data_IF_814818301282
#
_entry.id   IF_814818301282
#
_cell.length_a   1.000
_cell.length_b   1.000
_cell.length_c   1.000
_cell.angle_alpha   90.00
_cell.angle_beta   90.00
_cell.angle_gamma   90.00
#
_symmetry.space_group_name_H-M   'P 1'
#
loop_
_entity.id
_entity.type
_entity.pdbx_description
1 polymer ?
#
# COMPACT_ATOMS: atom_id res chain seq x y z
N UNK A 1 32.60 3.15 -0.30
CA UNK A 1 32.73 4.81 0.25
C UNK A 1 31.09 4.77 0.16
N UNK A 2 30.47 4.80 2.01
CA UNK A 2 29.35 4.97 1.81
C UNK A 2 28.76 6.37 2.06
N UNK A 3 28.00 7.13 1.06
CA UNK A 3 27.92 9.15 0.83
C UNK A 3 26.69 8.78 1.90
N UNK A 4 26.09 9.54 2.80
CA UNK A 4 25.20 9.83 3.41
C UNK A 4 23.72 9.64 2.30
N UNK A 5 22.77 9.65 2.55
CA UNK A 5 21.49 9.78 2.27
C UNK A 5 21.64 11.39 1.39
N UNK A 6 21.79 12.31 2.60
CA UNK A 6 21.42 13.42 2.07
C UNK A 6 22.37 13.90 0.87
N UNK A 7 23.88 13.80 0.74
CA UNK A 7 24.43 13.69 0.60
C UNK A 7 23.91 13.37 -1.28
N UNK A 8 23.90 11.91 -1.37
CA UNK A 8 23.42 11.56 -2.30
C UNK A 8 21.95 12.22 -3.63
N UNK A 9 21.14 12.63 -2.02
CA UNK A 9 20.71 13.55 -2.75
C UNK A 9 20.56 14.62 -3.50
N UNK A 10 21.55 15.73 -2.87
CA UNK A 10 22.07 16.93 -3.47
C UNK A 10 22.80 16.49 -4.80
N UNK A 11 23.38 15.43 -4.82
CA UNK A 11 24.30 14.90 -5.61
C UNK A 11 22.86 15.10 -7.41
N UNK A 12 22.15 14.36 -6.77
CA UNK A 12 20.92 14.29 -7.58
C UNK A 12 20.09 15.98 -8.05
N UNK A 13 19.94 16.20 -7.10
CA UNK A 13 18.94 17.79 -7.42
C UNK A 13 19.99 18.37 -8.40
N UNK A 14 21.30 18.56 -8.36
CA UNK A 14 22.33 19.51 -8.94
C UNK A 14 22.43 19.14 -10.45
N UNK A 15 22.23 17.54 -10.62
CA UNK A 15 22.31 17.38 -11.97
C UNK A 15 20.95 16.48 -12.67
N UNK A 16 19.53 16.86 -11.91
CA UNK A 16 18.40 16.64 -12.39
C UNK A 16 18.07 17.50 -13.33
N UNK A 17 18.63 19.02 -13.26
CA UNK A 17 18.26 20.23 -14.47
C UNK A 17 18.73 19.44 -15.80
N UNK A 18 19.92 19.02 -16.08
CA UNK A 18 21.15 19.11 -16.78
C UNK A 18 20.21 17.22 -17.67
N UNK A 19 19.90 16.56 -16.86
CA UNK A 19 19.59 15.65 -17.15
C UNK A 19 18.00 15.63 -17.69
N UNK A 20 17.18 16.87 -17.31
CA UNK A 20 15.92 16.98 -18.09
C UNK A 20 16.61 17.40 -19.66
N UNK A 21 16.99 18.14 -19.60
CA UNK A 21 17.66 19.48 -20.75
C UNK A 21 18.17 18.44 -21.44
N UNK A 22 18.81 17.50 -21.59
CA UNK A 22 19.66 16.21 -22.42
C UNK A 22 18.80 15.33 -23.41
N UNK A 23 19.90 15.15 -24.25
CA UNK A 23 19.31 14.32 -25.48
C UNK A 23 19.29 12.68 -24.87
N UNK A 24 18.51 11.61 -25.33
CA UNK A 24 18.45 10.51 -25.66
C UNK A 24 20.35 9.87 -25.02
N UNK A 25 20.51 9.90 -25.69
CA UNK A 25 22.35 10.00 -25.76
C UNK A 25 23.22 10.47 -24.94
N UNK A 26 22.86 11.25 -24.27
CA UNK A 26 23.61 12.09 -23.04
C UNK A 26 22.37 11.75 -21.77
N UNK A 27 21.19 11.31 -21.61
CA UNK A 27 21.06 10.63 -20.18
C UNK A 27 21.20 9.58 -20.17
N UNK A 28 22.13 8.82 -21.19
CA UNK A 28 22.64 7.22 -20.72
C UNK A 28 23.46 7.88 -19.96
N UNK A 29 24.62 8.51 -20.51
CA UNK A 29 26.34 9.29 -20.04
C UNK A 29 25.55 9.92 -18.33
N UNK A 30 24.85 10.61 -18.42
CA UNK A 30 24.38 11.17 -16.69
C UNK A 30 24.03 9.74 -16.01
N UNK A 31 22.72 8.95 -16.36
CA UNK A 31 22.70 8.21 -15.35
C UNK A 31 23.88 7.22 -15.13
N UNK A 32 24.82 6.92 -16.03
CA UNK A 32 25.98 5.92 -15.61
C UNK A 32 26.89 6.31 -14.71
N UNK A 33 27.29 7.97 -14.97
CA UNK A 33 28.01 8.48 -13.94
C UNK A 33 27.20 8.49 -12.39
N UNK A 34 25.91 9.19 -12.54
CA UNK A 34 25.17 8.50 -11.03
C UNK A 34 25.43 7.48 -10.60
N UNK A 35 24.95 6.19 -11.33
CA UNK A 35 24.96 5.12 -10.87
C UNK A 35 26.18 4.72 -9.98
N UNK A 36 27.47 5.43 -10.27
CA UNK A 36 28.57 4.90 -9.98
C UNK A 36 29.20 5.59 -9.37
N UNK A 37 28.51 6.83 -9.09
CA UNK A 37 28.83 7.47 -7.15
C UNK A 37 27.96 7.16 -6.39
N UNK A 38 26.52 7.10 -6.99
CA UNK A 38 25.57 6.81 -5.20
C UNK A 38 25.36 5.43 -4.85
N UNK A 39 25.84 4.19 -6.27
CA UNK A 39 25.67 2.97 -6.00
C UNK A 39 24.27 2.49 -6.60
N UNK A 40 23.23 3.46 -6.75
CA UNK A 40 21.73 3.66 -6.87
C UNK A 40 21.53 2.09 -8.22
N UNK A 41 20.36 1.80 -8.39
CA UNK A 41 20.23 0.91 -9.33
C UNK A 41 19.49 2.49 -10.60
N UNK A 42 20.04 1.86 -11.72
CA UNK A 42 19.83 2.81 -13.14
C UNK A 42 18.16 3.43 -13.07
N UNK A 43 17.14 2.22 -12.92
CA UNK A 43 15.78 2.29 -12.83
C UNK A 43 15.54 3.93 -11.71
N UNK A 44 16.32 3.26 -10.19
CA UNK A 44 15.97 4.29 -9.44
C UNK A 44 16.55 5.97 -9.69
N UNK A 45 17.70 5.42 -10.17
CA UNK A 45 18.42 7.01 -10.88
C UNK A 45 17.40 7.54 -11.67
N UNK A 46 16.99 6.90 -12.15
CA UNK A 46 16.30 7.73 -13.61
C UNK A 46 15.03 8.52 -12.95
N UNK A 47 14.29 7.85 -12.02
CA UNK A 47 12.96 8.25 -11.67
C UNK A 47 13.17 9.19 -10.63
N UNK A 48 14.07 8.99 -9.80
CA UNK A 48 14.91 10.43 -9.19
C UNK A 48 15.34 11.45 -9.78
N UNK A 49 15.67 11.37 -11.00
CA UNK A 49 16.27 12.51 -11.65
C UNK A 49 14.60 13.30 -12.57
N UNK A 50 14.29 12.39 -13.05
CA UNK A 50 13.07 12.75 -13.82
C UNK A 50 12.26 13.66 -13.17
N UNK A 51 11.84 13.45 -11.83
CA UNK A 51 11.46 13.88 -10.50
C UNK A 51 11.98 15.07 -9.69
N UNK A 52 12.90 14.89 -9.48
CA UNK A 52 13.64 16.26 -8.94
C UNK A 52 13.49 17.51 -9.50
N UNK A 53 12.55 18.38 -8.84
CA UNK A 53 12.33 19.97 -9.22
C UNK A 53 11.36 19.86 -10.67
N UNK A 54 10.69 18.74 -11.03
CA UNK A 54 9.51 19.15 -11.86
C UNK A 54 8.48 19.56 -10.75
N UNK A 55 8.51 20.85 -11.65
CA UNK A 55 7.17 21.74 -10.77
C UNK A 55 6.21 22.37 -11.36
N UNK A 56 4.90 22.15 -11.27
CA UNK A 56 3.66 22.76 -11.88
C UNK A 56 3.54 23.92 -11.22
N UNK A 57 3.49 24.68 -11.68
CA UNK A 57 2.39 26.35 -11.15
C UNK A 57 1.17 25.92 -11.21
N UNK A 58 0.51 26.31 -10.53
CA UNK A 58 -0.95 26.91 -10.16
C UNK A 58 -1.58 27.60 -9.58
N UNK A 59 -2.06 28.30 -10.37
CA UNK A 59 -2.81 29.45 -10.15
C UNK A 59 -3.93 29.08 -8.86
N UNK A 60 -4.06 29.60 -7.74
CA UNK A 60 -5.09 29.35 -7.01
C UNK A 60 -6.30 30.55 -7.17
N UNK A 61 -7.56 30.07 -6.48
CA UNK A 61 -8.99 31.00 -7.00
C UNK A 61 -8.31 32.44 -6.23
N UNK A 62 -7.15 32.52 -5.22
CA UNK A 62 -7.25 34.09 -4.71
C UNK A 62 -5.96 34.61 -5.62
N UNK A 63 -5.72 34.28 -6.78
CA UNK A 63 -4.99 35.11 -7.88
C UNK A 63 -3.29 34.62 -7.35
N UNK A 64 -2.89 34.26 -6.22
CA UNK A 64 -1.46 33.66 -5.73
C UNK A 64 -1.19 32.44 -6.57
N UNK A 65 0.07 32.50 -7.24
CA UNK A 65 0.76 31.88 -7.82
C UNK A 65 1.57 30.85 -7.00
N UNK A 66 1.31 29.13 -7.05
CA UNK A 66 1.89 28.55 -6.11
C UNK A 66 2.69 27.34 -7.05
N UNK A 67 3.96 27.16 -6.45
CA UNK A 67 5.14 26.26 -7.27
C UNK A 67 5.12 24.71 -6.55
N UNK A 68 4.57 24.22 -6.99
CA UNK A 68 3.66 22.24 -7.20
C UNK A 68 5.40 21.94 -7.24
N UNK A 69 6.58 21.61 -6.10
CA UNK A 69 7.62 21.13 -6.67
C UNK A 69 7.34 19.83 -6.07
N UNK A 70 7.07 18.63 -7.34
CA UNK A 70 7.19 16.73 -6.47
C UNK A 70 8.28 16.73 -5.97
N UNK A 71 7.88 15.93 -4.54
CA UNK A 71 9.00 15.85 -3.65
C UNK A 71 9.09 13.88 -4.22
N UNK A 72 10.18 13.20 -4.33
CA UNK A 72 10.64 12.31 -4.51
C UNK A 72 10.28 11.11 -4.00
N UNK A 73 10.08 11.91 -2.23
CA UNK A 73 10.02 10.57 -1.44
C UNK A 73 8.33 10.73 -0.56
N UNK A 74 7.93 11.37 -1.43
CA UNK A 74 6.26 11.55 -0.63
C UNK A 74 5.32 10.62 -2.04
N UNK A 75 5.19 9.03 -1.78
CA UNK A 75 3.93 8.38 -2.37
C UNK A 75 2.75 9.48 -2.45
N UNK A 76 2.39 9.43 -3.76
CA UNK A 76 0.67 9.84 -3.71
C UNK A 76 -0.02 8.79 -2.68
N UNK A 77 -0.87 8.90 -1.96
CA UNK A 77 -1.67 8.24 -1.39
C UNK A 77 -3.14 8.68 -2.12
N UNK A 78 -2.97 7.41 -2.69
CA UNK A 78 -4.70 7.32 -3.26
C UNK A 78 -5.82 7.43 -2.78
N UNK A 79 -6.65 8.17 -1.73
CA UNK A 79 -7.32 8.32 -0.69
C UNK A 79 -8.65 8.07 -1.56
N UNK A 80 -8.95 6.86 -1.75
CA UNK A 80 -10.31 6.17 -2.88
C UNK A 80 -11.04 6.89 -1.22
N UNK A 81 -12.42 7.12 -2.24
CA UNK A 81 -13.30 7.44 -1.28
C UNK A 81 -14.04 5.76 -0.70
N UNK A 82 -14.11 5.78 0.77
CA UNK A 82 -14.76 4.20 0.78
C UNK A 82 -16.03 4.24 0.75
N UNK A 83 -16.57 3.00 -0.12
CA UNK A 83 -18.36 3.15 -0.45
C UNK A 83 -18.73 2.51 0.36
N UNK A 84 -17.99 2.24 1.64
CA UNK A 84 -18.88 1.76 3.19
C UNK A 84 -18.59 2.90 4.45
N UNK A 85 -18.93 3.26 4.64
CA UNK A 85 -19.27 4.19 5.89
C UNK A 85 -18.98 3.57 7.20
N UNK A 86 -18.85 4.36 7.78
CA UNK A 86 -18.59 3.57 9.74
C UNK A 86 -19.56 3.00 9.80
N UNK A 87 -21.08 3.80 9.51
CA UNK A 87 -22.68 3.30 10.05
C UNK A 87 -22.65 1.83 9.68
N UNK A 88 -22.06 1.59 8.65
CA UNK A 88 -22.43 -0.12 8.36
C UNK A 88 -21.42 -1.15 8.63
N UNK A 89 -19.96 -0.33 9.20
CA UNK A 89 -19.29 -1.05 9.64
C UNK A 89 -19.18 -1.40 11.57
N UNK A 90 -20.06 -0.56 12.43
CA UNK A 90 -20.53 -1.40 13.58
C UNK A 90 -21.37 -2.20 13.78
N UNK A 91 -22.56 -2.07 13.10
CA UNK A 91 -23.14 -3.40 12.68
C UNK A 91 -22.70 -4.57 12.42
N UNK A 92 -21.74 -4.64 11.56
CA UNK A 92 -20.96 -5.96 10.88
C UNK A 92 -20.24 -6.17 11.70
N UNK A 93 -19.55 -5.19 12.79
CA UNK A 93 -18.61 -6.25 13.81
C UNK A 93 -19.40 -6.30 14.62
N UNK A 94 -20.95 -6.16 15.49
CA UNK A 94 -21.39 -6.74 16.25
C UNK A 94 -21.55 -8.08 15.87
N UNK A 95 -22.52 -8.00 14.79
CA UNK A 95 -22.85 -9.50 14.23
C UNK A 95 -21.43 -10.24 13.89
N UNK A 96 -20.55 -10.01 13.81
CA UNK A 96 -18.85 -10.83 13.33
C UNK A 96 -18.64 -11.29 14.60
N UNK A 97 -19.00 -10.66 15.75
CA UNK A 97 -18.53 -11.24 17.33
C UNK A 97 -20.02 -12.12 17.99
N UNK A 98 -21.50 -11.56 17.35
CA UNK A 98 -22.58 -12.73 18.05
C UNK A 98 -22.07 -14.00 17.54
N UNK A 99 -21.29 -14.40 15.92
CA UNK A 99 -21.11 -15.47 15.18
C UNK A 99 -19.76 -16.15 15.50
N UNK A 100 -19.09 -15.61 16.42
CA UNK A 100 -17.66 -16.14 16.92
C UNK A 100 -16.87 -16.03 16.15
N UNK A 101 -16.59 -14.91 14.98
CA UNK A 101 -15.55 -14.68 14.25
C UNK A 101 -15.45 -14.91 12.96
N UNK A 102 -16.56 -15.61 12.44
CA UNK A 102 -16.27 -16.23 11.13
C UNK A 102 -15.80 -15.76 10.13
N UNK A 103 -15.52 -16.30 8.95
CA UNK A 103 -14.26 -15.96 7.48
C UNK A 103 -15.97 -15.15 6.98
N UNK A 104 -15.61 -14.07 6.07
CA UNK A 104 -16.12 -13.23 5.39
C UNK A 104 -17.42 -13.78 4.37
N UNK A 105 -16.85 -15.23 4.24
CA UNK A 105 -17.72 -16.47 3.14
C UNK A 105 -18.69 -16.65 4.02
N UNK A 106 -18.14 -17.45 4.93
CA UNK A 106 -19.30 -17.48 5.94
C UNK A 106 -20.33 -16.58 6.70
N UNK A 107 -19.93 -15.57 6.85
CA UNK A 107 -20.25 -13.96 7.44
C UNK A 107 -21.63 -14.15 6.81
N UNK A 108 -21.33 -14.06 4.96
CA UNK A 108 -22.17 -13.11 4.14
C UNK A 108 -23.35 -14.45 3.83
N UNK A 109 -23.03 -15.40 4.09
CA UNK A 109 -23.90 -16.58 4.01
C UNK A 109 -25.24 -16.83 5.11
N UNK A 110 -24.31 -16.13 6.21
CA UNK A 110 -25.27 -15.97 7.55
C UNK A 110 -26.05 -14.80 7.30
N UNK A 111 -25.93 -13.68 7.09
CA UNK A 111 -26.54 -12.40 6.88
C UNK A 111 -27.85 -12.67 6.21
N UNK A 112 -28.08 -13.05 5.68
CA UNK A 112 -29.56 -13.20 4.94
C UNK A 112 -30.15 -14.09 5.54
N UNK A 113 -30.34 -14.78 6.81
CA UNK A 113 -31.24 -14.82 7.60
C UNK A 113 -31.49 -14.40 9.22
N UNK A 114 -30.13 -14.40 9.52
CA UNK A 114 -29.37 -13.64 10.68
C UNK A 114 -29.87 -11.83 10.53
N UNK A 115 -29.46 -11.44 9.94
CA UNK A 115 -29.92 -9.53 9.85
C UNK A 115 -31.25 -9.82 10.51
N UNK A 116 -32.61 -10.35 10.27
CA UNK A 116 -34.25 -10.03 10.05
C UNK A 116 -34.41 -10.68 12.20
N UNK A 117 -33.54 -11.42 12.08
CA UNK A 117 -33.37 -11.97 13.21
C UNK A 117 -33.06 -11.11 14.41
N UNK A 118 -31.95 -10.36 14.28
CA UNK A 118 -31.24 -9.75 15.20
C UNK A 118 -32.22 -8.50 15.31
N UNK A 119 -33.25 -7.86 14.10
CA UNK A 119 -33.77 -6.76 14.30
C UNK A 119 -34.99 -7.49 15.33
N UNK A 120 -35.54 -8.15 14.46
CA UNK A 120 -36.80 -8.94 15.86
C UNK A 120 -36.29 -8.96 17.12
N UNK A 121 -34.89 -9.63 17.37
CA UNK A 121 -34.82 -9.09 19.00
C UNK A 121 -34.41 -8.01 19.59
N UNK A 122 -34.70 -7.02 18.61
CA UNK A 122 -33.85 -5.66 18.71
C UNK A 122 -32.97 -5.02 19.46
N UNK A 123 -32.01 -6.04 19.29
CA UNK A 123 -30.41 -5.97 19.58
C UNK A 123 -29.69 -5.48 18.17
N UNK A 124 -30.65 -5.08 17.20
CA UNK A 124 -29.37 -4.40 15.64
C UNK A 124 -30.57 -3.43 15.29
N UNK A 125 -30.61 -2.42 15.73
CA UNK A 125 -31.45 -0.94 15.21
C UNK A 125 -30.78 -0.09 13.76
N UNK A 126 -30.76 -0.59 12.97
CA UNK A 126 -30.63 -0.18 11.58
C UNK A 126 -31.47 0.38 10.87
N UNK A 127 -30.81 1.88 10.41
CA UNK A 127 -31.57 2.32 8.47
C UNK A 127 -32.09 1.26 7.64
N UNK A 128 -33.32 1.28 7.07
CA UNK A 128 -33.27 0.50 6.29
C UNK A 128 -32.07 0.64 4.88
N UNK A 129 -31.60 1.80 4.46
CA UNK A 129 -30.64 1.80 3.82
C UNK A 129 -29.26 1.26 4.21
N UNK A 130 -29.22 1.05 5.50
CA UNK A 130 -27.60 -0.26 5.84
C UNK A 130 -27.95 -1.55 5.94
N UNK A 131 -29.42 -1.70 6.25
CA UNK A 131 -29.94 -2.77 6.12
C UNK A 131 -29.53 -3.41 4.23
N UNK A 132 -29.81 -2.80 3.56
CA UNK A 132 -29.75 -2.98 2.07
C UNK A 132 -28.27 -3.18 1.81
N UNK A 133 -27.54 -2.47 2.39
CA UNK A 133 -25.90 -2.30 1.94
C UNK A 133 -24.83 -3.55 2.86
N UNK A 134 -25.91 -3.83 4.22
CA UNK A 134 -25.14 -5.36 4.47
C UNK A 134 -25.64 -6.49 3.42
N UNK A 135 -27.25 -6.47 3.32
CA UNK A 135 -26.98 -7.38 2.53
C UNK A 135 -26.44 -7.39 1.06
N UNK A 136 -26.29 -6.52 0.48
CA UNK A 136 -25.51 -6.77 -0.62
C UNK A 136 -24.07 -6.51 -0.46
N UNK A 137 -23.28 -6.64 0.41
CA UNK A 137 -21.87 -6.54 1.00
C UNK A 137 -20.98 -7.86 0.45
N UNK A 138 -20.11 -7.71 -0.40
CA UNK A 138 -19.45 -8.97 -0.92
C UNK A 138 -19.23 -9.59 -0.20
N UNK A 139 -18.54 -11.16 0.10
CA UNK A 139 -17.57 -11.34 1.09
C UNK A 139 -16.43 -11.25 1.13
N UNK A 140 -15.72 -10.86 -0.20
CA UNK A 140 -14.52 -10.11 -0.10
C UNK A 140 -14.16 -8.86 0.41
N UNK A 141 -15.36 -7.64 0.08
CA UNK A 141 -14.72 -6.72 1.31
C UNK A 141 -15.12 -6.99 2.97
N UNK A 142 -16.48 -7.73 3.47
CA UNK A 142 -16.25 -7.89 4.64
C UNK A 142 -14.59 -8.27 5.29
N UNK A 143 -14.50 -9.02 4.53
CA UNK A 143 -13.09 -10.03 5.23
C UNK A 143 -11.73 -8.53 4.70
N UNK A 144 -11.79 -7.52 4.15
CA UNK A 144 -10.97 -6.46 3.66
C UNK A 144 -11.87 -5.49 5.19
N UNK A 145 -12.82 -5.15 5.72
CA UNK A 145 -13.13 -4.36 6.55
C UNK A 145 -12.59 -4.58 7.81
N UNK A 146 -13.26 -6.11 7.94
CA UNK A 146 -12.83 -6.46 9.24
C UNK A 146 -11.24 -7.06 9.32
N UNK A 147 -10.42 -6.67 8.37
CA UNK A 147 -8.55 -7.26 8.24
C UNK A 147 -7.86 -6.52 9.13
N UNK A 148 -8.54 -5.22 9.70
CA UNK A 148 -8.12 -4.27 11.04
C UNK A 148 -8.49 -5.20 12.57
N UNK A 149 -9.59 -5.25 12.32
CA UNK A 149 -10.27 -5.76 13.59
C UNK A 149 -9.59 -7.50 14.06
N UNK A 150 -9.44 -8.35 13.08
CA UNK A 150 -8.91 -9.47 12.60
C UNK A 150 -7.13 -9.19 13.28
N UNK A 151 -6.71 -8.21 12.70
CA UNK A 151 -5.13 -8.27 13.37
C UNK A 151 -5.11 -8.02 15.04
N UNK A 152 -6.12 -7.25 15.08
CA UNK A 152 -6.00 -6.72 16.80
C UNK A 152 -6.02 -8.21 17.27
N UNK A 153 -7.11 -9.14 17.26
CA UNK A 153 -7.27 -10.08 17.73
C UNK A 153 -6.60 -11.21 17.89
N UNK A 154 -5.98 -11.09 16.66
CA UNK A 154 -4.80 -12.05 16.38
C UNK A 154 -3.43 -12.34 17.04
N UNK A 155 -3.57 -12.74 18.71
CA UNK A 155 -2.33 -13.21 19.37
C UNK A 155 -1.17 -13.28 18.54
N UNK A 156 0.13 -11.95 18.57
CA UNK A 156 1.23 -12.21 18.20
C UNK A 156 1.83 -13.89 18.25
N UNK A 157 1.82 -14.35 16.69
CA UNK A 157 3.08 -15.60 17.38
C UNK A 157 3.75 -15.54 17.41
N UNK A 158 4.69 -15.95 18.35
CA UNK A 158 5.77 -16.34 18.69
C UNK A 158 6.60 -16.52 17.74
N UNK A 159 7.41 -16.53 17.11
CA UNK A 159 8.08 -17.24 15.85
C UNK A 159 8.38 -18.48 16.00
N UNK A 160 7.41 -19.26 14.61
CA UNK A 160 7.92 -20.58 14.52
C UNK A 160 9.60 -20.65 14.23
N UNK A 161 10.12 -21.89 14.82
CA UNK A 161 11.18 -22.18 15.61
C UNK A 161 12.25 -22.22 14.73
N UNK A 162 12.96 -21.36 14.89
CA UNK A 162 14.19 -21.11 13.85
C UNK A 162 14.33 -22.00 12.44
N UNK A 163 14.32 -22.55 11.20
CA UNK A 163 14.55 -23.38 10.47
C UNK A 163 16.17 -23.54 10.93
N UNK A 164 16.45 -25.24 11.27
CA UNK A 164 17.47 -25.40 11.12
C UNK A 164 17.97 -25.25 9.99
N UNK A 165 19.07 -24.09 9.51
CA UNK A 165 20.17 -24.60 8.35
C UNK A 165 19.58 -25.87 7.28
N UNK A 166 19.28 -26.35 6.94
CA UNK A 166 20.09 -27.93 5.86
C UNK A 166 20.72 -27.07 4.81
N UNK A 167 22.29 -27.40 5.08
CA UNK A 167 22.98 -27.42 3.93
C UNK A 167 22.69 -28.23 2.85
N UNK A 168 22.25 -27.68 1.94
CA UNK A 168 22.33 -28.21 0.75
C UNK A 168 23.79 -28.93 0.14
N UNK A 169 24.10 -29.69 0.39
CA UNK A 169 25.22 -30.54 -0.60
C UNK A 169 25.35 -29.95 -1.44
N UNK A 170 25.96 -29.40 -2.42
CA UNK A 170 26.30 -29.28 -3.95
C UNK A 170 26.74 -30.31 -4.39
N UNK A 171 25.54 -31.73 -5.15
CA UNK A 171 26.51 -32.59 -5.93
C UNK A 171 26.91 -31.95 -7.17
N UNK A 172 28.27 -31.75 -6.87
CA UNK A 172 29.22 -31.52 -8.34
C UNK A 172 29.28 -32.74 -9.21
N UNK A 173 28.11 -33.22 -10.21
CA UNK A 173 28.10 -34.07 -11.03
C UNK A 173 29.18 -33.46 -12.21
N UNK A 174 30.77 -33.78 -12.79
CA UNK A 174 31.82 -33.32 -13.26
C UNK A 174 32.05 -34.83 -13.58
N UNK A 175 32.21 -35.70 -14.43
CA UNK A 175 33.22 -35.94 -15.36
C UNK A 175 34.01 -37.66 -15.23
N UNK A 176 33.33 -38.43 -15.79
CA UNK A 176 34.27 -39.96 -16.00
C UNK A 176 33.56 -41.02 -16.82
N UNK A 177 33.61 -40.20 -18.36
CA UNK A 177 34.46 -41.16 -19.34
C UNK A 177 34.50 -40.39 -20.90
#
# INVERSE_FOLDING_TARGET
>A
MGLLMRTRMEVIKNVAEQYRRSTRKEKGKILDSIVRITGYNRSYASHLLSLCGKGYRIKARDGKEYRLVADPRVKPSRKRQKTYGPEVLEPLKYIWAVMDFPCGKRLAACMEWLVPKLEECGELNVAPEVKERLLSISPSTIDRMLASDRKTLTIKRRSLTKPRRTTTATWNRRTGR
#
